data_IF_371457429610
#
_entry.id   IF_371457429610
#
_cell.length_a   1.000
_cell.length_b   1.000
_cell.length_c   1.000
_cell.angle_alpha   90.00
_cell.angle_beta   90.00
_cell.angle_gamma   90.00
#
_symmetry.space_group_name_H-M   'P 1'
#
loop_
_entity.id
_entity.type
_entity.pdbx_description
1 polymer ?
#
# COMPACT_ATOMS: atom_id res chain seq x y z
N UNK A 1 23.91 -17.29 -13.87
CA UNK A 1 23.06 -15.92 -13.73
C UNK A 1 21.70 -15.94 -14.21
N UNK A 2 21.19 -16.12 -12.79
CA UNK A 2 19.98 -16.55 -12.87
C UNK A 2 19.11 -15.22 -12.87
N UNK A 3 18.31 -15.60 -13.71
CA UNK A 3 16.53 -14.83 -13.89
C UNK A 3 16.01 -15.06 -13.09
N UNK A 4 16.44 -14.14 -11.59
CA UNK A 4 15.38 -14.17 -10.50
C UNK A 4 13.81 -13.34 -11.04
N UNK A 5 12.88 -14.39 -12.03
CA UNK A 5 11.61 -13.87 -12.53
C UNK A 5 10.46 -14.73 -11.70
N UNK A 6 10.48 -14.72 -10.50
CA UNK A 6 9.15 -15.44 -10.52
C UNK A 6 8.94 -15.15 -8.59
N UNK A 7 8.67 -14.33 -8.29
CA UNK A 7 7.87 -13.42 -7.26
C UNK A 7 6.60 -12.53 -7.92
N UNK A 8 6.12 -13.01 -9.26
CA UNK A 8 4.14 -13.01 -9.59
C UNK A 8 3.49 -13.74 -8.59
N UNK A 9 2.97 -13.62 -7.06
CA UNK A 9 2.46 -14.64 -6.63
C UNK A 9 1.18 -13.18 -6.80
N UNK A 10 0.06 -13.35 -7.63
CA UNK A 10 -1.03 -12.30 -7.80
C UNK A 10 -1.14 -12.28 -6.41
N UNK A 11 -0.95 -11.12 -5.50
CA UNK A 11 -1.69 -10.37 -4.51
C UNK A 11 -2.48 -9.70 -5.66
N UNK A 12 -4.01 -10.10 -5.54
CA UNK A 12 -4.99 -9.58 -6.23
C UNK A 12 -5.09 -8.14 -5.41
N UNK A 13 -5.07 -7.26 -6.02
CA UNK A 13 -5.70 -5.64 -4.85
C UNK A 13 -6.74 -6.08 -4.21
N UNK A 14 -6.53 -5.99 -3.15
CA UNK A 14 -7.60 -6.18 -1.87
C UNK A 14 -8.70 -5.05 -2.43
N UNK A 15 -9.82 -5.73 -2.06
CA UNK A 15 -11.10 -5.57 -2.86
C UNK A 15 -11.59 -4.09 -1.95
N UNK A 16 -11.60 -2.83 -2.31
CA UNK A 16 -11.73 -2.10 -1.53
C UNK A 16 -13.26 -1.74 -0.73
N UNK A 17 -13.65 -1.47 0.03
CA UNK A 17 -15.05 -1.56 0.57
C UNK A 17 -14.95 0.10 0.78
N UNK A 18 -16.47 0.46 -0.52
CA UNK A 18 -16.59 1.73 -0.50
C UNK A 18 -15.88 2.67 -0.76
N UNK A 19 -16.31 3.68 -1.76
CA UNK A 19 -16.08 4.48 -2.06
C UNK A 19 -16.32 5.30 -3.83
N UNK A 20 -17.13 6.06 -3.86
CA UNK A 20 -17.67 6.64 -5.13
C UNK A 20 -16.41 6.94 -6.28
N UNK A 21 -16.50 6.70 -7.69
CA UNK A 21 -15.52 6.75 -8.66
C UNK A 21 -14.19 5.97 -8.43
N UNK A 22 -14.18 5.10 -9.26
CA UNK A 22 -13.02 4.07 -9.50
C UNK A 22 -12.29 4.48 -10.12
N UNK A 23 -10.88 4.67 -10.36
CA UNK A 23 -10.21 4.99 -11.82
C UNK A 23 -9.88 4.49 -12.54
N UNK A 24 -9.83 4.05 -14.02
CA UNK A 24 -9.58 3.23 -14.89
C UNK A 24 -8.35 2.29 -14.41
N UNK A 25 -8.38 1.28 -14.90
CA UNK A 25 -7.21 0.14 -14.34
C UNK A 25 -6.01 0.60 -15.19
N UNK A 26 -6.87 1.06 -16.39
CA UNK A 26 -5.15 1.70 -17.79
C UNK A 26 -4.82 2.64 -16.78
N UNK A 27 -5.25 3.53 -16.10
CA UNK A 27 -4.61 4.86 -15.67
C UNK A 27 -4.31 4.59 -14.08
N UNK A 28 -4.31 3.86 -13.22
CA UNK A 28 -3.97 3.58 -12.16
C UNK A 28 -2.58 2.52 -12.71
N UNK A 29 -2.58 1.23 -13.54
CA UNK A 29 -1.31 1.13 -14.52
C UNK A 29 -0.50 2.57 -14.40
N UNK A 30 -0.47 3.46 -15.37
CA UNK A 30 0.28 4.44 -15.52
C UNK A 30 0.60 5.47 -13.72
N UNK A 31 -0.47 5.24 -13.09
CA UNK A 31 0.49 6.01 -12.17
C UNK A 31 1.31 5.01 -11.65
N UNK A 32 1.12 3.46 -11.59
CA UNK A 32 1.97 2.75 -10.53
C UNK A 32 3.33 2.73 -11.46
N UNK A 33 3.37 2.89 -12.78
CA UNK A 33 4.76 2.83 -13.45
C UNK A 33 5.14 4.16 -13.34
N UNK A 34 4.55 5.35 -13.30
CA UNK A 34 5.46 6.69 -12.32
C UNK A 34 5.85 6.38 -11.52
N UNK A 35 4.89 5.90 -10.09
CA UNK A 35 5.91 5.38 -8.96
C UNK A 35 6.97 4.94 -9.09
N UNK A 36 7.13 3.55 -9.55
CA UNK A 36 8.10 2.98 -10.10
C UNK A 36 9.43 3.61 -10.58
N UNK A 37 9.00 4.33 -10.90
CA UNK A 37 10.68 5.17 -12.06
C UNK A 37 11.13 5.94 -10.51
N UNK A 38 10.39 6.33 -9.54
CA UNK A 38 10.82 7.01 -8.83
C UNK A 38 11.48 5.97 -7.06
N UNK A 39 11.24 4.71 -7.81
CA UNK A 39 11.56 3.22 -6.90
C UNK A 39 10.62 2.90 -5.62
N UNK A 40 9.32 4.01 -5.99
CA UNK A 40 8.34 3.24 -4.98
C UNK A 40 7.14 2.32 -5.80
N UNK A 41 6.54 2.01 -4.31
CA UNK A 41 5.16 0.85 -4.82
C UNK A 41 3.76 2.63 -4.78
N UNK A 42 2.82 2.23 -5.81
CA UNK A 42 1.50 2.87 -5.24
C UNK A 42 0.84 1.61 -4.47
N UNK A 43 0.77 1.55 -2.87
CA UNK A 43 0.19 0.88 -1.89
C UNK A 43 -1.79 0.89 -2.51
N UNK A 44 -2.35 2.15 -2.49
CA UNK A 44 -3.49 2.60 -2.32
C UNK A 44 -3.85 4.04 -2.81
N UNK A 45 -5.06 4.40 -3.32
CA UNK A 45 -5.11 5.80 -3.64
C UNK A 45 -6.94 5.79 -3.42
N UNK A 46 -7.35 6.86 -2.83
CA UNK A 46 -8.47 7.49 -2.46
C UNK A 46 -9.04 8.48 -3.34
N UNK A 47 -10.11 8.57 -4.58
CA UNK A 47 -10.86 9.28 -5.06
C UNK A 47 -12.24 9.86 -4.31
N UNK A 48 -12.15 11.65 -3.82
CA UNK A 48 -12.78 12.40 -3.39
C UNK A 48 -14.10 13.14 -4.44
N UNK A 49 -14.99 12.98 -4.71
CA UNK A 49 -16.10 13.84 -5.12
C UNK A 49 -16.36 14.35 -4.35
N UNK A 50 -16.32 16.02 -3.89
CA UNK A 50 -16.59 16.33 -3.64
C UNK A 50 -17.48 18.12 -4.41
N UNK A 51 -18.86 18.24 -4.45
CA UNK A 51 -19.58 19.04 -5.28
C UNK A 51 -18.77 19.44 -6.55
N UNK A 52 -18.76 19.40 -7.40
CA UNK A 52 -17.96 19.42 -8.93
C UNK A 52 -16.15 19.19 -8.74
N UNK A 53 -15.64 18.99 -8.19
CA UNK A 53 -14.11 19.12 -7.71
C UNK A 53 -13.89 17.46 -7.01
N UNK A 54 -12.68 16.88 -7.93
CA UNK A 54 -12.45 15.79 -8.04
C UNK A 54 -11.05 16.04 -7.35
N UNK A 55 -11.07 15.31 -5.70
CA UNK A 55 -9.15 15.13 -5.15
C UNK A 55 -8.96 13.92 -5.14
N UNK A 56 -7.76 13.71 -5.76
CA UNK A 56 -7.07 12.19 -5.38
C UNK A 56 -5.82 12.37 -4.59
N UNK A 57 -6.00 11.39 -3.46
CA UNK A 57 -5.03 10.66 -2.74
C UNK A 57 -4.40 9.77 -3.07
N UNK A 58 -2.69 9.86 -3.55
CA UNK A 58 -2.21 8.39 -3.47
C UNK A 58 -1.22 8.11 -2.51
N UNK A 59 -1.07 7.19 -2.15
CA UNK A 59 -0.36 6.57 -0.86
C UNK A 59 0.42 5.51 -1.56
N UNK A 60 1.66 5.95 -1.26
CA UNK A 60 3.42 5.58 -1.59
C UNK A 60 3.89 5.11 -0.81
N UNK A 61 4.58 3.72 -1.07
CA UNK A 61 5.59 3.36 0.25
C UNK A 61 6.97 3.18 -0.81
N UNK A 62 8.11 3.17 -0.16
CA UNK A 62 9.29 3.31 -0.92
C UNK A 62 10.34 2.84 0.45
N UNK A 63 10.97 1.40 -0.19
CA UNK A 63 11.91 0.71 1.04
C UNK A 63 12.90 1.78 1.57
N UNK A 64 13.43 2.83 1.61
CA UNK A 64 14.20 3.24 2.65
C UNK A 64 13.00 4.61 3.15
N UNK A 65 11.87 4.12 3.10
CA UNK A 65 10.96 5.61 3.61
C UNK A 65 10.58 6.39 2.05
N UNK A 66 9.30 7.29 3.06
CA UNK A 66 8.65 8.46 2.02
C UNK A 66 9.13 9.65 2.03
N UNK A 67 9.57 10.34 1.48
CA UNK A 67 10.42 11.97 1.80
C UNK A 67 9.58 12.85 1.10
N UNK A 68 9.55 14.00 1.74
CA UNK A 68 8.56 15.52 0.73
C UNK A 68 9.11 15.26 -0.56
N UNK A 69 10.40 15.45 -0.82
CA UNK A 69 11.14 15.19 -1.90
C UNK A 69 10.31 14.27 -3.26
N UNK A 70 10.49 13.02 -2.63
CA UNK A 70 10.04 12.23 -3.59
C UNK A 70 8.70 12.00 -3.77
N UNK A 71 7.51 12.27 -2.52
CA UNK A 71 6.22 12.73 -3.03
C UNK A 71 6.30 14.12 -4.02
N UNK A 72 7.03 14.74 -3.98
CA UNK A 72 6.69 16.41 -5.07
C UNK A 72 7.51 15.20 -6.17
N UNK A 73 8.56 15.01 -6.59
CA UNK A 73 8.75 14.29 -7.78
C UNK A 73 8.05 13.75 -8.59
N UNK A 74 6.81 12.69 -7.48
CA UNK A 74 5.57 11.71 -7.99
C UNK A 74 4.57 12.75 -8.60
N UNK A 75 4.61 13.72 -7.83
CA UNK A 75 3.32 14.20 -7.99
C UNK A 75 3.66 15.51 -9.72
N UNK A 76 5.14 15.70 -9.59
CA UNK A 76 5.30 16.68 -10.75
C UNK A 76 5.36 15.59 -12.08
N UNK A 77 5.82 14.42 -11.66
CA UNK A 77 5.45 13.49 -12.78
C UNK A 77 4.13 12.88 -13.43
N UNK A 78 3.09 13.10 -12.71
CA UNK A 78 1.47 12.98 -12.32
C UNK A 78 0.75 14.01 -13.35
N UNK A 79 1.43 15.21 -13.38
CA UNK A 79 0.60 16.43 -14.18
C UNK A 79 0.57 16.13 -15.02
N UNK A 80 1.10 15.96 -16.29
CA UNK A 80 1.24 15.46 -17.71
C UNK A 80 -0.01 14.65 -17.65
N UNK A 81 -0.08 13.54 -16.87
CA UNK A 81 -0.92 12.70 -16.64
C UNK A 81 -2.88 12.88 -16.48
N UNK A 82 -2.67 14.05 -15.71
CA UNK A 82 -3.76 14.51 -14.90
C UNK A 82 -4.35 15.51 -16.86
N UNK A 83 -3.72 16.17 -17.39
CA UNK A 83 -3.77 17.26 -18.70
C UNK A 83 -4.61 16.03 -19.73
N UNK A 84 -3.62 14.90 -19.42
CA UNK A 84 -3.89 13.83 -21.12
C UNK A 84 -4.53 12.75 -20.91
N UNK A 85 -5.14 12.34 -19.73
CA UNK A 85 -6.03 11.01 -19.45
C UNK A 85 -7.20 11.91 -19.18
N UNK A 86 -8.44 11.70 -19.99
CA UNK A 86 -10.32 11.92 -19.47
C UNK A 86 -10.34 11.46 -18.17
N UNK A 87 -10.04 10.81 -17.98
CA UNK A 87 -10.33 9.94 -16.33
C UNK A 87 -10.09 11.28 -15.62
N UNK A 88 -8.96 11.51 -15.79
CA UNK A 88 -8.50 12.83 -14.68
C UNK A 88 -8.75 14.30 -14.87
N UNK A 89 -9.52 14.53 -16.17
CA UNK A 89 -9.80 15.97 -15.81
C UNK A 89 -10.29 16.43 -15.29
N UNK A 90 -11.40 16.12 -14.29
CA UNK A 90 -12.16 16.70 -13.74
C UNK A 90 -11.50 16.96 -12.31
N UNK A 91 -10.01 16.52 -12.04
CA UNK A 91 -9.27 15.82 -10.88
C UNK A 91 -8.60 17.52 -10.81
N UNK A 92 -9.07 18.48 -9.26
CA UNK A 92 -8.69 19.61 -8.81
C UNK A 92 -7.30 19.55 -8.29
N UNK A 93 -7.09 18.45 -7.83
CA UNK A 93 -5.85 18.31 -6.64
C UNK A 93 -5.34 17.29 -6.37
N UNK A 94 -4.13 16.75 -6.52
CA UNK A 94 -3.58 15.50 -6.06
C UNK A 94 -2.40 15.60 -5.02
N UNK A 95 -2.68 15.02 -4.01
CA UNK A 95 -2.14 14.44 -2.99
C UNK A 95 -1.64 12.83 -3.26
N UNK A 96 -0.22 12.94 -2.83
CA UNK A 96 1.10 12.09 -2.57
C UNK A 96 1.59 12.16 -1.64
N UNK A 97 1.28 10.89 -0.38
CA UNK A 97 1.81 10.57 0.83
C UNK A 97 2.01 9.07 0.77
N UNK A 98 2.91 9.26 1.72
CA UNK A 98 3.01 7.62 2.80
C UNK A 98 1.30 7.23 2.83
N UNK A 99 1.51 5.86 3.03
CA UNK A 99 -0.10 5.08 3.36
C UNK A 99 -0.45 5.28 4.87
N UNK A 100 0.44 6.03 5.81
CA UNK A 100 -0.01 5.85 7.18
C UNK A 100 0.26 4.46 7.71
N UNK A 101 -0.25 4.49 9.07
CA UNK A 101 -0.08 3.28 9.51
C UNK A 101 -1.44 2.01 9.67
N UNK A 102 -2.91 2.95 8.62
CA UNK A 102 -4.12 2.80 9.07
C UNK A 102 -4.56 1.66 7.86
N UNK A 103 -3.47 1.99 6.70
CA UNK A 103 -3.60 1.26 5.72
C UNK A 103 -2.79 -0.30 5.95
N UNK A 104 -3.27 -1.16 5.23
CA UNK A 104 -3.05 -2.54 5.53
C UNK A 104 -1.28 -2.88 4.29
N UNK A 105 -0.38 -3.83 5.04
CA UNK A 105 0.88 -3.65 4.27
C UNK A 105 0.95 -4.96 3.19
N UNK A 106 1.17 -4.72 2.23
CA UNK A 106 1.04 -5.64 0.64
C UNK A 106 2.38 -6.10 0.13
N UNK A 107 3.26 -5.47 0.66
CA UNK A 107 4.25 -6.27 0.38
C UNK A 107 5.67 -7.00 2.04
N UNK A 108 5.87 -7.61 1.62
CA UNK A 108 6.84 -8.49 2.68
C UNK A 108 7.94 -7.60 3.27
N UNK A 109 8.34 -6.56 2.15
CA UNK A 109 9.62 -5.61 2.46
C UNK A 109 9.17 -4.49 3.60
N UNK A 110 7.42 -4.55 4.22
CA UNK A 110 6.91 -3.18 4.18
C UNK A 110 7.21 -3.93 5.85
N UNK A 111 6.68 -4.96 6.18
CA UNK A 111 6.74 -5.71 8.10
C UNK A 111 8.12 -5.27 8.54
N UNK A 112 9.27 -5.80 7.49
CA UNK A 112 10.76 -5.82 7.62
C UNK A 112 10.74 -3.85 8.44
N UNK A 113 10.17 -3.32 8.30
CA UNK A 113 10.46 -1.58 8.65
C UNK A 113 9.18 -1.27 9.73
N UNK A 114 8.38 -2.26 10.13
CA UNK A 114 7.40 -2.38 11.19
C UNK A 114 8.03 -3.25 12.00
N UNK A 115 9.03 -3.98 12.37
CA UNK A 115 9.63 -4.82 13.44
C UNK A 115 9.33 -4.36 14.90
N UNK A 116 8.81 -4.72 15.77
CA UNK A 116 8.53 -4.37 17.22
C UNK A 116 7.34 -3.64 17.37
N UNK A 117 6.54 -3.55 16.17
CA UNK A 117 5.19 -2.65 16.30
C UNK A 117 4.13 -3.34 16.41
N UNK A 118 3.02 -3.34 17.20
CA UNK A 118 2.03 -4.73 17.43
C UNK A 118 1.17 -4.36 15.91
N UNK A 119 1.07 -5.23 15.32
CA UNK A 119 0.12 -5.69 14.24
C UNK A 119 -1.19 -6.08 14.22
N UNK A 120 -2.48 -6.09 13.85
CA UNK A 120 -3.77 -6.84 13.74
C UNK A 120 -3.29 -7.69 12.20
N UNK A 121 -3.23 -8.35 12.44
CA UNK A 121 -3.48 -9.82 11.53
C UNK A 121 -4.41 -10.66 11.27
N UNK A 122 -5.40 -10.32 10.22
CA UNK A 122 -6.60 -11.27 9.05
C UNK A 122 -5.64 -12.29 8.35
N UNK A 123 -5.93 -13.71 8.74
CA UNK A 123 -6.03 -14.82 7.83
C UNK A 123 -6.81 -14.84 6.73
N UNK A 124 -6.84 -16.08 5.86
CA UNK A 124 -7.65 -16.37 4.62
C UNK A 124 -8.57 -16.57 5.31
N UNK A 125 -8.83 -17.65 6.65
CA UNK A 125 -9.62 -18.42 6.94
C UNK A 125 -10.60 -17.40 8.25
N UNK A 126 -10.15 -16.08 7.98
CA UNK A 126 -10.88 -15.37 8.71
C UNK A 126 -10.82 -15.08 10.40
N UNK A 127 -9.13 -15.55 10.53
CA UNK A 127 -8.96 -15.88 12.04
C UNK A 127 -8.14 -14.43 12.28
N UNK A 128 -8.11 -13.70 13.19
CA UNK A 128 -7.73 -12.41 13.80
C UNK A 128 -6.66 -12.34 14.56
N UNK A 129 -5.35 -12.29 14.31
CA UNK A 129 -4.25 -12.00 15.67
C UNK A 129 -3.97 -10.35 15.75
N UNK A 130 -3.41 -10.29 17.18
CA UNK A 130 -2.78 -9.20 17.39
C UNK A 130 -1.61 -9.27 18.09
N UNK A 131 -0.79 -9.01 17.92
CA UNK A 131 0.95 -9.19 19.00
C UNK A 131 1.73 -8.42 17.97
N UNK A 132 2.99 -7.97 19.00
CA UNK A 132 3.90 -7.35 18.06
C UNK A 132 4.57 -8.24 17.27
N UNK A 133 4.98 -7.29 16.23
CA UNK A 133 5.78 -8.31 15.10
C UNK A 133 7.71 -8.37 16.00
N UNK A 134 8.05 -9.78 15.77
CA UNK A 134 9.13 -9.91 16.03
C UNK A 134 10.39 -10.19 15.41
N UNK A 135 9.95 -10.96 14.42
CA UNK A 135 10.41 -11.14 12.75
C UNK A 135 9.63 -10.95 12.01
N UNK A 136 10.48 -11.24 10.71
CA UNK A 136 10.60 -11.45 9.35
C UNK A 136 11.14 -12.16 8.52
N UNK A 137 10.89 -13.07 8.09
CA UNK A 137 12.01 -13.99 7.37
C UNK A 137 10.75 -13.82 5.63
N UNK A 138 11.65 -14.80 4.49
CA UNK A 138 11.38 -14.60 3.26
C UNK A 138 10.15 -15.26 3.22
N UNK A 139 9.30 -15.71 4.10
CA UNK A 139 8.04 -16.66 4.07
C UNK A 139 6.83 -16.08 4.86
N UNK A 140 7.61 -15.41 6.32
CA UNK A 140 6.53 -15.65 7.23
C UNK A 140 6.65 -14.80 8.06
N UNK A 141 6.03 -14.22 9.04
CA UNK A 141 6.08 -13.20 10.04
C UNK A 141 6.04 -14.03 11.23
N UNK A 142 6.43 -13.81 12.88
CA UNK A 142 6.42 -13.63 13.78
C UNK A 142 5.71 -12.51 14.64
N UNK A 143 4.16 -12.77 15.23
CA UNK A 143 3.50 -12.46 16.26
C UNK A 143 4.04 -13.15 17.35
N UNK A 144 4.40 -12.01 18.68
CA UNK A 144 4.24 -12.28 20.05
C UNK A 144 3.17 -11.71 21.17
N UNK A 145 2.25 -12.02 21.06
CA UNK A 145 1.23 -11.44 22.27
C UNK A 145 1.41 -12.16 23.88
N UNK A 146 0.21 -11.83 24.55
CA UNK A 146 -0.10 -12.36 26.05
C UNK A 146 -0.41 -13.60 26.23
N UNK A 147 -0.71 -14.25 24.76
CA UNK A 147 -1.53 -15.56 24.31
C UNK A 147 -0.45 -16.50 23.76
N UNK A 148 0.68 -15.84 23.71
CA UNK A 148 2.09 -16.45 23.08
C UNK A 148 2.62 -16.37 21.64
N UNK A 149 3.45 -16.80 20.96
CA UNK A 149 3.82 -16.49 19.96
C UNK A 149 3.37 -17.73 19.10
N UNK A 150 3.14 -16.83 17.60
CA UNK A 150 2.17 -17.12 16.76
C UNK A 150 3.13 -17.10 15.15
N UNK A 151 3.42 -18.13 14.58
CA UNK A 151 4.27 -17.93 12.89
C UNK A 151 3.22 -18.01 12.19
N UNK A 152 3.24 -16.88 11.09
CA UNK A 152 2.25 -16.37 10.49
C UNK A 152 2.81 -16.54 8.54
N UNK A 153 2.79 -17.40 7.75
CA UNK A 153 3.11 -17.27 6.73
C UNK A 153 2.12 -16.45 5.56
N UNK A 154 3.00 -15.48 4.90
CA UNK A 154 2.57 -14.82 3.92
C UNK A 154 1.52 -15.09 3.07
N UNK A 155 1.61 -16.38 2.80
CA UNK A 155 0.46 -17.50 1.92
C UNK A 155 -0.96 -17.37 2.99
N UNK A 156 -0.84 -17.14 4.08
CA UNK A 156 -1.89 -17.68 5.02
C UNK A 156 -2.83 -15.74 5.04
N UNK A 157 -2.29 -14.84 5.34
CA UNK A 157 -1.92 -13.51 5.51
C UNK A 157 -3.11 -13.46 4.10
N UNK A 158 -4.30 -12.94 5.08
CA UNK A 158 -5.02 -11.31 4.17
C UNK A 158 -4.79 -10.43 4.23
N UNK A 159 -4.69 -9.90 5.20
CA UNK A 159 -5.08 -8.21 5.93
C UNK A 159 -3.56 -8.25 7.03
N UNK A 160 -2.51 -7.02 6.87
CA UNK A 160 -2.27 -6.63 8.13
C UNK A 160 -2.32 -5.39 8.64
N UNK A 161 -2.15 -4.76 9.51
CA UNK A 161 -2.55 -3.48 9.56
C UNK A 161 -1.33 -3.08 11.25
N UNK A 162 -1.04 -1.98 10.74
CA UNK A 162 -0.15 -1.47 12.06
C UNK A 162 -1.57 -0.96 12.72
N UNK A 163 -0.94 -1.37 14.26
CA UNK A 163 -1.90 -0.92 15.70
C UNK A 163 -1.02 0.52 16.52
N UNK A 164 -1.67 1.75 16.47
CA UNK A 164 -1.48 2.42 16.96
C UNK A 164 -1.59 2.31 18.73
N UNK A 165 -0.62 2.56 19.51
CA UNK A 165 -0.80 2.56 20.74
C UNK A 165 -1.14 3.95 21.39
N UNK A 166 -2.06 4.32 21.94
CA UNK A 166 -2.37 5.85 22.69
C UNK A 166 -2.34 5.46 23.76
#
# INVERSE_FOLDING_TARGET
MGKCALFLFVFEPMRKQNIRHELPETTVERIRAICHQHQAELIDYTVRDTTGSIIIELFIDNRDGVTHDLCQAISTDIEPLLESDPALSAVVRLDVSSPGVDRPLIYPWQYIKHNGRLLRVTTLQNDTYSGYLRSVSDAAITLESTAGVVTLPFTDIKQAVVQLEW
#
